data_IF_574870757524
#
_entry.id   IF_574870757524
#
_cell.length_a   1.000
_cell.length_b   1.000
_cell.length_c   1.000
_cell.angle_alpha   90.00
_cell.angle_beta   90.00
_cell.angle_gamma   90.00
#
_symmetry.space_group_name_H-M   'P 1'
#
loop_
_entity.id
_entity.type
_entity.pdbx_description
1 polymer ?
#
# COMPACT_ATOMS: atom_id res chain seq x y z
N UNK A 1 -11.40 -18.88 9.68
CA UNK A 1 -10.86 -18.48 9.70
C UNK A 1 -11.03 -17.00 8.69
N UNK A 2 -11.53 -15.62 8.68
CA UNK A 2 -11.61 -14.92 7.33
C UNK A 2 -10.14 -14.33 7.72
N UNK A 3 -9.20 -13.74 6.58
CA UNK A 3 -7.84 -13.71 6.63
C UNK A 3 -7.68 -12.72 5.17
N UNK A 4 -7.51 -11.51 5.32
CA UNK A 4 -7.40 -10.30 4.05
C UNK A 4 -5.71 -10.22 3.50
N UNK A 5 -5.37 -10.32 2.98
CA UNK A 5 -4.33 -9.85 2.34
C UNK A 5 -4.10 -8.59 1.90
N UNK A 6 -3.17 -7.33 2.48
CA UNK A 6 -2.95 -5.74 2.22
C UNK A 6 -1.89 -6.05 1.52
N UNK A 7 -2.07 -5.73 0.16
CA UNK A 7 -0.85 -4.64 -0.55
C UNK A 7 -0.53 -3.59 -0.76
N UNK A 8 0.32 -3.20 0.23
CA UNK A 8 0.98 -1.84 0.72
C UNK A 8 1.46 -1.45 -0.82
N UNK A 9 0.69 -0.73 -1.29
CA UNK A 9 1.37 0.38 -2.53
C UNK A 9 2.40 0.15 -3.34
N UNK A 10 2.10 -0.87 -3.54
CA UNK A 10 3.12 -1.77 -4.97
C UNK A 10 3.20 -0.81 -6.00
N UNK A 11 3.72 0.40 -6.24
CA UNK A 11 3.55 1.18 -7.32
C UNK A 11 4.89 1.56 -8.26
N UNK A 12 4.88 2.14 -9.67
CA UNK A 12 6.21 1.84 -10.54
C UNK A 12 6.89 3.20 -9.68
N UNK A 13 6.07 4.46 -9.09
CA UNK A 13 6.93 5.20 -8.37
C UNK A 13 8.19 4.78 -7.08
N UNK A 14 7.55 4.01 -6.41
CA UNK A 14 8.50 3.78 -5.65
C UNK A 14 9.35 2.37 -6.06
N UNK A 15 9.11 2.01 -7.18
CA UNK A 15 10.15 1.08 -7.39
C UNK A 15 11.34 1.70 -8.43
N UNK A 16 12.74 1.06 -8.71
CA UNK A 16 13.67 1.25 -9.30
C UNK A 16 13.29 1.82 -10.76
N UNK A 17 13.09 3.31 -10.79
CA UNK A 17 13.23 4.08 -12.02
C UNK A 17 11.87 4.94 -11.63
N UNK A 18 11.61 4.20 -10.56
CA UNK A 18 10.53 5.53 -10.04
C UNK A 18 11.13 6.78 -9.52
N UNK A 19 10.08 8.03 -9.17
CA UNK A 19 10.34 9.12 -8.62
C UNK A 19 11.12 9.66 -7.31
N UNK A 20 10.58 8.36 -6.50
CA UNK A 20 10.94 7.91 -5.39
C UNK A 20 11.25 6.45 -4.80
N UNK A 21 11.92 5.73 -5.49
CA UNK A 21 12.28 4.25 -5.75
C UNK A 21 13.21 4.46 -4.09
N UNK A 22 12.69 2.76 -4.05
CA UNK A 22 13.16 1.89 -3.13
C UNK A 22 13.95 1.14 -3.70
N UNK A 23 15.18 0.82 -3.14
CA UNK A 23 16.16 -0.27 -3.20
C UNK A 23 15.31 -1.38 -2.77
N UNK A 24 15.41 -2.55 -4.14
CA UNK A 24 14.30 -3.46 -4.13
C UNK A 24 13.49 -3.65 -4.44
N UNK A 25 12.34 -2.34 -4.46
CA UNK A 25 11.22 -2.20 -5.17
C UNK A 25 10.83 -2.81 -6.54
N UNK A 26 11.44 -3.27 -7.25
CA UNK A 26 10.95 -4.38 -8.14
C UNK A 26 11.00 -5.29 -7.90
N UNK A 27 11.86 -6.13 -7.17
CA UNK A 27 11.84 -7.52 -6.59
C UNK A 27 11.06 -7.73 -6.19
N UNK A 28 10.67 -6.92 -5.06
CA UNK A 28 9.30 -7.10 -4.14
C UNK A 28 7.92 -7.21 -5.04
N UNK A 29 7.61 -6.06 -5.99
CA UNK A 29 6.44 -6.22 -7.25
C UNK A 29 6.55 -7.48 -7.47
N UNK A 30 7.86 -8.07 -7.93
CA UNK A 30 7.77 -9.54 -8.68
C UNK A 30 7.31 -10.82 -7.23
N UNK A 31 8.27 -10.62 -6.01
CA UNK A 31 7.93 -11.54 -4.99
C UNK A 31 6.63 -11.39 -4.80
N UNK A 32 5.93 -10.38 -4.40
CA UNK A 32 4.49 -10.25 -4.06
C UNK A 32 3.56 -10.85 -5.12
N UNK A 33 3.75 -10.49 -6.22
CA UNK A 33 3.15 -11.18 -7.71
C UNK A 33 2.96 -12.56 -7.23
N UNK A 34 4.36 -13.24 -7.45
CA UNK A 34 4.70 -14.89 -7.12
C UNK A 34 3.64 -15.29 -5.82
N UNK A 35 3.85 -14.62 -5.00
CA UNK A 35 3.22 -15.26 -3.32
C UNK A 35 1.98 -15.26 -3.32
N UNK A 36 0.65 -13.82 -4.35
CA UNK A 36 -0.59 -13.85 -4.33
C UNK A 36 -1.06 -15.11 -5.30
N UNK A 37 -0.22 -15.34 -6.57
CA UNK A 37 -0.48 -16.61 -7.55
C UNK A 37 -0.39 -17.56 -6.65
N UNK A 38 0.49 -18.01 -5.88
CA UNK A 38 0.75 -19.26 -4.99
C UNK A 38 -0.45 -19.27 -3.77
N UNK A 39 -0.52 -18.59 -3.35
CA UNK A 39 -0.98 -18.36 -2.20
C UNK A 39 -2.33 -17.52 -1.75
N UNK A 40 -3.07 -16.84 -3.05
CA UNK A 40 -4.55 -16.51 -2.89
C UNK A 40 -5.54 -17.31 -2.37
N UNK A 41 -5.59 -18.65 -2.38
CA UNK A 41 -6.33 -19.55 -1.89
C UNK A 41 -6.39 -19.87 -0.37
N UNK A 42 -5.53 -19.18 0.27
CA UNK A 42 -4.99 -19.05 1.78
C UNK A 42 -5.83 -17.68 1.97
N UNK A 43 -5.96 -16.34 1.23
CA UNK A 43 -7.00 -15.76 1.77
C UNK A 43 -8.44 -15.31 1.16
N UNK A 44 -9.41 -14.63 2.17
CA UNK A 44 -10.90 -14.62 1.75
C UNK A 44 -10.58 -13.64 0.98
N UNK A 45 -9.61 -12.27 0.87
CA UNK A 45 -9.40 -11.23 0.04
C UNK A 45 -8.43 -10.82 -0.02
N UNK A 46 -8.28 -10.14 -1.25
CA UNK A 46 -6.91 -9.14 -1.20
C UNK A 46 -7.43 -7.93 -1.75
N UNK A 47 -6.89 -7.08 -1.09
CA UNK A 47 -6.75 -5.76 -1.25
C UNK A 47 -5.63 -5.29 -1.42
N UNK A 48 -5.75 -3.70 -2.15
CA UNK A 48 -4.14 -2.70 -2.04
C UNK A 48 -4.43 -1.48 -1.78
N UNK A 49 -3.23 -1.28 -1.44
CA UNK A 49 -3.24 0.48 -0.84
C UNK A 49 -2.76 1.10 -2.58
N UNK A 50 -2.91 2.57 -2.34
CA UNK A 50 -2.16 3.59 -3.34
C UNK A 50 -2.17 4.69 -3.24
N UNK A 51 -0.84 5.53 -3.00
CA UNK A 51 -1.06 6.92 -2.80
C UNK A 51 -1.64 7.43 -3.99
N UNK A 52 -2.54 8.40 -4.02
CA UNK A 52 -3.13 9.03 -4.95
C UNK A 52 -3.03 10.63 -5.21
N UNK A 53 -1.55 11.64 -4.91
CA UNK A 53 -2.00 12.59 -5.04
C UNK A 53 -2.37 13.52 -5.98
N UNK A 54 -3.62 14.35 -5.27
CA UNK A 54 -4.02 15.56 -6.69
C UNK A 54 -3.62 16.73 -6.02
N UNK A 55 -3.71 17.13 -4.68
CA UNK A 55 -3.00 18.84 -4.11
C UNK A 55 -2.31 18.37 -2.33
N UNK A 56 -1.39 17.52 -2.01
CA UNK A 56 -1.34 17.09 -0.77
C UNK A 56 -0.25 18.09 -0.01
N UNK A 57 -0.37 19.39 -0.70
CA UNK A 57 -0.05 20.65 -0.21
C UNK A 57 1.28 20.32 0.44
N UNK A 58 1.35 20.88 1.81
CA UNK A 58 2.90 20.58 2.10
C UNK A 58 3.95 19.54 2.10
N UNK A 59 3.19 18.42 1.84
CA UNK A 59 3.86 16.69 1.61
C UNK A 59 4.63 16.93 0.28
N UNK A 60 4.62 17.77 -0.82
CA UNK A 60 5.28 17.88 -1.90
C UNK A 60 6.35 19.20 -1.75
N UNK A 61 7.64 18.68 -2.01
CA UNK A 61 8.39 19.86 -1.91
C UNK A 61 9.61 19.69 -2.86
N UNK A 62 10.25 20.94 -3.33
CA UNK A 62 11.04 21.08 -4.12
C UNK A 62 12.50 20.81 -3.35
N UNK A 63 12.50 21.15 -2.07
CA UNK A 63 13.48 20.78 -0.87
C UNK A 63 12.85 20.37 0.07
N UNK A 64 12.86 18.47 -0.05
CA UNK A 64 12.06 17.84 0.99
C UNK A 64 13.35 17.47 2.34
N UNK A 65 12.91 17.08 3.17
CA UNK A 65 13.44 16.97 4.16
C UNK A 65 13.55 15.56 4.04
N UNK A 66 12.49 14.32 3.59
CA UNK A 66 12.66 13.28 3.30
C UNK A 66 11.94 12.77 5.19
N UNK A 67 11.23 13.53 5.66
CA UNK A 67 10.67 12.92 6.93
C UNK A 67 9.07 13.00 6.46
N UNK A 68 9.20 14.57 6.24
CA UNK A 68 7.54 14.89 6.55
C UNK A 68 6.76 15.60 4.92
N UNK A 69 8.19 15.58 4.42
CA UNK A 69 8.12 16.26 2.66
C UNK A 69 9.09 15.59 1.78
N UNK A 70 8.40 15.60 0.79
CA UNK A 70 8.75 14.45 -0.73
C UNK A 70 9.13 15.15 -1.83
N UNK A 71 9.87 14.83 -2.74
CA UNK A 71 9.61 14.88 -4.16
C UNK A 71 8.23 14.64 -4.46
N UNK A 72 7.94 15.59 -5.46
CA UNK A 72 6.57 14.57 -6.60
C UNK A 72 6.80 13.12 -6.78
N UNK A 73 5.59 12.82 -6.66
CA UNK A 73 5.39 11.14 -6.59
C UNK A 73 3.88 11.14 -6.61
N UNK A 74 3.51 9.89 -7.11
CA UNK A 74 1.98 9.04 -7.17
C UNK A 74 1.04 9.91 -7.54
N UNK A 75 1.35 10.98 -8.58
CA UNK A 75 0.16 12.31 -8.89
C UNK A 75 -0.99 11.19 -9.65
N UNK A 76 -1.83 12.01 -9.35
CA UNK A 76 -3.12 11.04 -9.62
C UNK A 76 -2.97 10.67 -11.31
N UNK A 77 -3.97 9.86 -11.49
CA UNK A 77 -3.54 9.65 -13.51
C UNK A 77 -2.65 9.36 -13.59
N UNK A 78 -1.42 9.02 -13.62
CA UNK A 78 -0.08 9.10 -13.90
C UNK A 78 0.05 7.77 -13.64
N UNK A 79 1.07 7.33 -14.88
CA UNK A 79 2.16 6.23 -14.63
C UNK A 79 2.77 5.81 -13.17
N UNK A 80 2.95 6.74 -12.46
CA UNK A 80 3.81 6.38 -11.32
C UNK A 80 2.63 6.32 -9.78
N UNK A 81 1.26 6.12 -10.40
CA UNK A 81 0.25 6.35 -9.33
C UNK A 81 -0.24 5.16 -9.13
N UNK A 82 -0.14 4.16 -10.56
CA UNK A 82 -0.40 2.70 -10.78
C UNK A 82 -0.20 1.95 -10.22
N UNK A 83 -1.09 0.81 -10.51
CA UNK A 83 -0.48 -0.57 -9.07
C UNK A 83 1.08 -1.20 -10.41
N UNK A 84 2.05 -2.07 -10.12
CA UNK A 84 3.09 -2.14 -10.50
C UNK A 84 2.57 -3.10 -11.30
N UNK A 85 2.94 -2.97 -12.56
CA UNK A 85 2.45 -3.80 -13.72
C UNK A 85 3.06 -5.29 -13.65
N UNK A 86 3.81 -5.79 -12.55
CA UNK A 86 3.96 -7.37 -12.56
C UNK A 86 2.87 -7.97 -11.64
N UNK A 87 2.42 -7.45 -10.72
CA UNK A 87 1.07 -7.64 -9.97
C UNK A 87 -0.28 -7.74 -11.20
N UNK A 88 -0.28 -8.86 -11.19
CA UNK A 88 -2.02 -9.49 -11.46
C UNK A 88 -2.97 -8.83 -10.62
N UNK A 89 -3.90 -7.80 -11.62
CA UNK A 89 -4.90 -7.44 -10.64
C UNK A 89 -5.81 -8.00 -10.57
N UNK A 90 -6.37 -9.09 -11.63
CA UNK A 90 -7.38 -10.13 -11.58
C UNK A 90 -7.54 -11.00 -9.93
N UNK A 91 -6.93 -10.10 -9.23
CA UNK A 91 -6.81 -11.18 -7.86
C UNK A 91 -6.89 -10.42 -6.95
N UNK A 92 -7.04 -8.54 -7.65
CA UNK A 92 -7.32 -7.81 -6.22
C UNK A 92 -8.75 -7.23 -6.53
N UNK A 93 -9.38 -7.51 -5.34
CA UNK A 93 -10.69 -7.52 -5.42
C UNK A 93 -11.29 -5.95 -4.87
N UNK A 94 -9.96 -5.01 -4.10
CA UNK A 94 -10.85 -3.35 -3.86
C UNK A 94 -9.39 -2.53 -3.97
N UNK A 95 -9.24 -1.76 -4.20
CA UNK A 95 -8.27 -0.59 -4.09
C UNK A 95 -8.51 0.39 -3.37
N UNK A 96 -7.57 1.06 -1.87
CA UNK A 96 -7.95 2.03 -1.33
C UNK A 96 -6.75 3.47 -1.74
N UNK A 97 -7.20 4.57 -2.15
CA UNK A 97 -6.59 5.61 -2.26
C UNK A 97 -6.53 6.35 -0.91
N UNK A 98 -5.36 6.96 -0.98
CA UNK A 98 -5.02 7.35 0.12
C UNK A 98 -3.54 8.88 -0.28
N UNK A 99 -4.26 9.82 0.57
CA UNK A 99 -3.40 10.96 0.42
C UNK A 99 -3.62 12.26 -0.49
N UNK A 100 -4.58 12.08 -1.05
CA UNK A 100 -5.64 13.22 -2.08
C UNK A 100 -5.07 14.26 -2.00
N UNK A 101 -5.22 15.19 -0.49
CA UNK A 101 -5.39 16.53 -0.04
C UNK A 101 -4.44 16.78 1.06
N UNK A 102 -3.35 15.64 1.26
CA UNK A 102 -2.76 15.53 2.70
C UNK A 102 -1.57 14.44 2.38
N UNK A 103 -1.04 14.46 3.47
CA UNK A 103 -0.05 13.47 3.68
C UNK A 103 -0.86 12.50 4.26
N UNK A 104 -0.53 11.15 3.53
CA UNK A 104 -1.15 10.12 4.26
C UNK A 104 -0.28 8.55 4.51
N UNK A 105 0.22 8.05 5.26
CA UNK A 105 0.93 6.70 5.14
C UNK A 105 0.35 5.52 5.11
N UNK A 106 -1.02 5.05 5.88
CA UNK A 106 -1.51 4.06 6.33
C UNK A 106 -2.57 3.84 5.52
N UNK A 107 -2.84 2.33 5.06
CA UNK A 107 -3.52 2.42 4.07
C UNK A 107 -4.93 2.78 4.79
N UNK A 108 -5.20 2.07 6.03
CA UNK A 108 -6.87 2.55 6.45
C UNK A 108 -6.89 4.52 6.70
N UNK A 109 -5.91 4.82 6.00
CA UNK A 109 -6.71 6.54 6.20
C UNK A 109 -7.13 6.70 4.39
N UNK A 110 -7.27 5.14 3.47
CA UNK A 110 -7.28 5.06 2.36
C UNK A 110 -9.08 4.95 2.31
N UNK A 111 -9.59 5.70 1.20
CA UNK A 111 -11.22 5.26 0.84
C UNK A 111 -11.08 4.48 -0.68
N UNK A 112 -11.80 3.66 -0.52
CA UNK A 112 -12.39 2.51 -1.54
C UNK A 112 -12.37 3.40 -3.20
N UNK A 113 -11.22 2.86 -4.08
CA UNK A 113 -11.36 3.76 -5.51
C UNK A 113 -12.72 2.94 -6.04
N UNK A 114 -13.39 3.97 -6.93
CA UNK A 114 -13.98 3.56 -7.71
C UNK A 114 -13.93 2.38 -8.72
N UNK A 115 -14.57 0.92 -9.12
CA UNK A 115 -14.18 -0.23 -9.73
C UNK A 115 -13.42 -0.02 -11.27
N UNK A 116 -14.44 1.28 -11.19
CA UNK A 116 -14.31 1.59 -13.28
C UNK A 116 -13.00 2.62 -13.26
N UNK A 117 -12.27 3.31 -12.20
CA UNK A 117 -11.31 3.78 -12.15
C UNK A 117 -10.07 3.16 -12.10
N UNK A 118 -9.79 1.40 -11.76
CA UNK A 118 -8.58 0.96 -11.46
C UNK A 118 -8.45 0.66 -12.90
N UNK A 119 -7.39 1.14 -13.25
CA UNK A 119 -7.03 1.18 -14.77
C UNK A 119 -5.43 0.63 -14.58
N UNK A 120 -5.56 -0.47 -15.32
CA UNK A 120 -3.83 -1.19 -14.93
C UNK A 120 -3.73 -0.06 -17.25
N UNK A 121 -2.63 0.73 -16.97
CA UNK A 121 -1.65 1.33 -18.11
C UNK A 121 -2.16 2.02 -19.08
N UNK A 122 -3.23 2.14 -19.28
CA UNK A 122 -4.17 3.27 -20.05
C UNK A 122 -4.61 4.25 -19.76
N UNK A 123 -3.72 5.53 -19.42
CA UNK A 123 -4.77 6.94 -19.04
C UNK A 123 -5.07 7.61 -20.18
N UNK A 124 -6.01 8.24 -20.19
CA UNK A 124 -6.12 8.83 -20.65
C UNK A 124 -5.71 10.49 -20.67
N UNK A 125 -4.95 11.52 -20.66
CA UNK A 125 -4.96 12.45 -20.30
C UNK A 125 -6.05 13.67 -20.03
N UNK A 126 -6.40 13.75 -18.84
CA UNK A 126 -7.58 15.05 -18.61
C UNK A 126 -8.81 13.95 -18.16
N UNK A 127 -8.69 12.46 -18.23
CA UNK A 127 -9.86 11.95 -16.99
C UNK A 127 -9.96 12.29 -15.94
N UNK A 128 -11.39 12.63 -15.66
CA UNK A 128 -11.56 13.30 -14.81
C UNK A 128 -10.96 12.72 -13.35
N UNK A 129 -10.56 13.74 -12.15
CA UNK A 129 -10.26 13.03 -10.85
C UNK A 129 -11.35 12.80 -9.99
N UNK A 130 -11.79 11.77 -10.45
CA UNK A 130 -12.64 11.17 -9.69
C UNK A 130 -12.76 10.74 -8.50
N UNK A 131 -13.89 11.61 -7.94
CA UNK A 131 -14.00 11.47 -6.20
C UNK A 131 -15.90 11.08 -6.43
N UNK A 132 -16.00 10.49 -7.32
CA UNK A 132 -17.67 9.78 -7.75
C UNK A 132 -17.29 8.31 -7.14
N UNK A 133 -17.98 7.56 -6.35
CA UNK A 133 -17.68 6.24 -6.39
C UNK A 133 -17.58 5.93 -4.50
N UNK A 134 -18.05 4.67 -3.88
CA UNK A 134 -18.10 4.51 -2.89
C UNK A 134 -16.81 5.04 -2.19
N UNK A 135 -16.87 5.65 -0.81
CA UNK A 135 -16.06 6.43 -0.01
C UNK A 135 -15.81 5.37 1.00
N UNK A 136 -15.67 4.42 1.00
CA UNK A 136 -15.68 3.13 2.29
C UNK A 136 -14.23 3.02 2.55
N UNK A 137 -14.07 3.45 3.81
CA UNK A 137 -12.31 3.32 4.62
C UNK A 137 -12.09 1.86 4.64
N UNK A 138 -10.92 1.82 4.57
CA UNK A 138 -10.73 0.06 5.01
C UNK A 138 -10.97 -0.41 5.86
N UNK A 139 -10.78 0.04 7.11
CA UNK A 139 -11.67 -0.61 8.11
C UNK A 139 -13.21 -0.97 8.11
N UNK A 140 -14.01 -0.52 7.45
CA UNK A 140 -15.45 -0.49 7.21
C UNK A 140 -15.70 -1.55 5.82
N UNK A 141 -14.86 -1.29 4.86
CA UNK A 141 -14.91 -2.56 4.21
C UNK A 141 -14.51 -3.73 4.56
N UNK A 142 -13.34 -3.87 5.49
CA UNK A 142 -13.08 -5.15 6.14
C UNK A 142 -13.76 -5.63 6.71
N UNK A 143 -14.43 -4.92 7.92
CA UNK A 143 -15.90 -5.03 9.20
C UNK A 143 -16.67 -5.80 8.52
N UNK A 144 -17.14 -5.32 7.16
CA UNK A 144 -18.70 -5.31 6.52
C UNK A 144 -18.36 -7.15 6.06
N UNK A 145 -17.13 -7.67 6.06
CA UNK A 145 -16.44 -8.69 5.66
C UNK A 145 -16.49 -9.54 6.28
N UNK A 146 -16.57 -9.06 7.65
CA UNK A 146 -15.78 -10.15 8.81
C UNK A 146 -14.70 -10.80 8.88
N UNK A 147 -13.87 -10.00 8.47
CA UNK A 147 -12.32 -9.99 8.57
C UNK A 147 -11.68 -9.69 9.70
N UNK A 148 -11.03 -11.27 9.96
CA UNK A 148 -10.31 -10.67 11.81
C UNK A 148 -8.74 -10.48 11.44
N UNK A 149 -8.55 -11.27 10.88
CA UNK A 149 -6.62 -11.18 10.13
C UNK A 149 -6.32 -10.59 9.72
N UNK A 150 -5.17 -9.76 9.28
CA UNK A 150 -4.51 -8.84 8.09
C UNK A 150 -3.40 -9.79 8.15
N UNK A 151 -3.27 -9.96 6.90
CA UNK A 151 -1.50 -9.98 6.32
C UNK A 151 -0.79 -9.09 5.23
N UNK A 152 0.13 -8.21 5.89
CA UNK A 152 0.47 -7.31 5.16
C UNK A 152 1.88 -7.24 4.53
N UNK A 153 1.72 -7.05 3.25
CA UNK A 153 3.00 -6.86 2.05
C UNK A 153 3.48 -5.63 1.35
N UNK A 154 4.11 -5.07 0.70
CA UNK A 154 4.27 -4.20 -0.19
C UNK A 154 5.56 -2.96 0.25
N UNK A 155 4.90 -2.05 -0.03
CA UNK A 155 6.33 -0.53 0.27
C UNK A 155 5.86 0.67 0.96
N UNK A 156 6.46 1.54 1.56
CA UNK A 156 7.89 0.82 2.14
C UNK A 156 7.56 0.21 3.64
N UNK A 157 8.47 -0.77 4.24
CA UNK A 157 7.87 -1.14 5.36
C UNK A 157 8.28 -0.07 6.30
N UNK A 158 9.29 0.62 6.37
CA UNK A 158 9.62 1.63 7.75
C UNK A 158 8.69 3.00 6.97
N UNK A 159 7.33 3.19 6.61
CA UNK A 159 6.64 3.85 6.69
C UNK A 159 5.22 3.11 6.14
N UNK A 160 4.51 2.90 4.96
CA UNK A 160 3.57 3.05 4.54
C UNK A 160 2.81 1.52 5.47
N UNK A 161 4.18 0.66 5.30
CA UNK A 161 3.70 -0.93 5.95
C UNK A 161 3.51 -0.78 7.09
N UNK A 162 4.82 -0.08 8.12
CA UNK A 162 4.97 0.37 9.29
C UNK A 162 3.10 1.09 9.71
N UNK A 163 3.13 2.03 9.32
CA UNK A 163 1.84 2.69 9.45
C UNK A 163 0.63 2.11 9.31
N UNK A 164 0.42 1.08 8.18
CA UNK A 164 -0.78 0.36 7.98
C UNK A 164 -1.03 -0.89 9.32
N UNK A 165 0.37 -1.52 9.41
CA UNK A 165 0.50 -2.81 10.32
C UNK A 165 -0.46 -1.91 11.39
N UNK A 166 0.32 -0.99 12.52
CA UNK A 166 0.15 -0.02 13.89
C UNK A 166 -1.66 0.29 13.49
N UNK A 167 -2.27 0.45 12.71
CA UNK A 167 -3.70 1.44 12.34
C UNK A 167 -4.65 -0.25 12.18
N UNK A 168 -3.65 -1.47 11.59
CA UNK A 168 -4.51 -2.94 11.52
C UNK A 168 -4.89 -3.04 13.26
N UNK A 169 -3.59 -2.94 13.92
CA UNK A 169 -3.47 -3.35 14.72
C UNK A 169 -4.51 -2.61 16.06
N UNK A 170 -4.39 -1.05 15.88
CA UNK A 170 -5.52 -0.39 16.54
C UNK A 170 -7.15 -0.44 16.09
N UNK A 171 -7.06 -0.83 15.17
CA UNK A 171 -8.86 -1.52 14.54
C UNK A 171 -8.82 -3.05 15.78
N UNK A 172 -8.40 -3.43 15.73
CA UNK A 172 -8.86 -4.39 16.69
C UNK A 172 -8.43 -5.99 15.84
N UNK A 173 -7.70 -6.07 14.33
CA UNK A 173 -7.08 -6.91 13.71
C UNK A 173 -6.02 -7.96 14.34
N UNK A 174 -6.02 -9.11 14.02
CA UNK A 174 -4.80 -9.59 14.11
C UNK A 174 -3.96 -9.50 12.92
N UNK A 175 -2.66 -8.60 13.04
CA UNK A 175 -2.13 -8.45 12.54
C UNK A 175 -0.13 -9.08 12.16
N UNK A 176 -0.81 -9.67 10.88
CA UNK A 176 1.23 -9.60 10.73
C UNK A 176 1.84 -9.27 9.22
N UNK A 177 3.03 -8.67 9.49
CA UNK A 177 3.13 -8.40 8.34
C UNK A 177 4.54 -9.71 7.96
N UNK A 178 4.17 -9.94 6.52
CA UNK A 178 5.02 -10.87 5.86
C UNK A 178 6.95 -10.11 5.57
N UNK A 179 7.81 -9.79 6.43
CA UNK A 179 9.16 -9.55 5.80
C UNK A 179 9.38 -9.36 4.81
N UNK A 180 9.69 -10.40 4.40
CA UNK A 180 10.66 -10.83 2.99
C UNK A 180 9.70 -10.73 1.62
N UNK A 181 8.35 -9.94 2.00
CA UNK A 181 7.98 -9.53 0.66
C UNK A 181 7.25 -7.36 1.21
N UNK A 182 8.69 -7.40 1.83
CA UNK A 182 8.42 -5.52 1.82
C UNK A 182 9.96 -5.63 1.70
N UNK A 183 9.60 -3.97 1.35
CA UNK A 183 11.13 -3.67 1.02
C UNK A 183 10.99 -2.10 1.26
N UNK A 184 12.21 -1.85 2.73
CA UNK A 184 12.36 -0.58 3.20
C UNK A 184 13.14 0.78 2.71
N UNK A 185 13.14 2.07 2.61
CA UNK A 185 13.92 2.94 2.60
C UNK A 185 15.03 3.00 3.13
N UNK A 186 14.98 3.06 4.69
CA UNK A 186 16.10 2.45 5.29
C UNK A 186 16.42 1.12 5.37
N UNK A 187 17.06 0.83 5.09
CA UNK A 187 18.00 -0.62 5.28
C UNK A 187 18.29 -1.00 6.35
N UNK A 188 19.45 0.37 6.84
CA UNK A 188 20.12 -0.07 7.99
C UNK A 188 19.27 -0.05 9.78
N UNK A 189 17.79 0.59 9.17
CA UNK A 189 17.11 0.66 9.93
C UNK A 189 16.34 -0.27 10.80
N UNK A 190 16.13 -1.16 9.57
CA UNK A 190 15.17 -2.35 9.18
C UNK A 190 14.97 -3.38 10.78
N UNK A 191 15.78 -3.93 11.45
CA UNK A 191 15.97 -4.54 12.81
C UNK A 191 15.25 -3.41 13.36
N UNK A 192 15.35 -2.32 13.96
CA UNK A 192 14.52 -1.19 14.67
C UNK A 192 13.24 -1.03 14.36
N UNK A 193 13.08 -0.99 13.12
CA UNK A 193 11.41 -1.08 12.77
C UNK A 193 10.93 -2.43 12.91
N UNK A 194 11.31 -3.50 12.89
CA UNK A 194 11.07 -4.85 12.83
C UNK A 194 10.72 -4.99 14.66
N UNK A 195 11.39 -4.39 15.56
CA UNK A 195 11.43 -4.55 17.40
C UNK A 195 10.19 -3.41 17.46
N UNK A 196 9.94 -2.32 16.66
CA UNK A 196 8.87 -1.88 16.92
C UNK A 196 7.81 -1.97 16.41
N UNK A 197 7.85 -2.67 15.44
CA UNK A 197 6.33 -3.51 14.94
C UNK A 197 5.93 -4.63 16.03
N UNK A 198 6.89 -5.72 16.55
CA UNK A 198 6.61 -6.42 17.77
C UNK A 198 6.15 -5.94 19.05
N UNK A 199 6.86 -4.55 19.87
CA UNK A 199 6.22 -4.15 20.63
C UNK A 199 4.90 -3.27 20.28
N UNK A 200 4.45 -2.70 19.25
CA UNK A 200 2.96 -2.51 18.97
C UNK A 200 2.25 -3.73 18.68
N UNK A 201 2.49 -4.93 19.08
CA UNK A 201 1.66 -5.95 18.76
C UNK A 201 1.39 -6.79 17.55
N UNK A 202 2.41 -6.11 16.83
CA UNK A 202 2.56 -7.02 15.07
C UNK A 202 3.90 -7.98 14.62
N UNK A 203 2.97 -9.13 14.69
CA UNK A 203 3.30 -10.93 13.95
C UNK A 203 4.33 -10.48 12.97
N UNK A 204 5.75 -10.35 12.99
CA UNK A 204 6.41 -10.05 11.79
C UNK A 204 6.96 -11.80 11.42
N UNK A 205 6.89 -12.30 10.34
CA UNK A 205 7.56 -13.41 9.80
C UNK A 205 7.66 -13.30 8.49
N UNK A 206 8.52 -14.67 8.21
CA UNK A 206 8.73 -14.77 6.93
C UNK A 206 7.64 -15.61 5.86
N UNK A 207 7.46 -14.85 4.81
CA UNK A 207 6.11 -15.60 4.14
C UNK A 207 5.81 -16.99 3.86
N UNK A 208 7.33 -17.53 3.45
CA UNK A 208 7.49 -19.38 3.75
C UNK A 208 8.30 -19.81 4.62
#
# INVERSE_FOLDING_TARGET
MSRALIIVDVQPTFCEGGALAVQGGNAIAEAVARFVDEHRGDYALIATTQDWHIDPGAHFSDTPDFVDSWPVHCVANTEGAEIHPNLDTDYIEVYFRKGRYEAAYSGFEGLQAPEESVMTGEHEPGATLDDEGPKTPLADWLDEREIQDVDIVGIATDYCVLATAKDAVDAGYETCVLIDLTAPVHEDKLDEVIAEMEDEGITVKQAL
#
